data_IF_372659703656
#
_entry.id   IF_372659703656
#
_cell.length_a   1.000
_cell.length_b   1.000
_cell.length_c   1.000
_cell.angle_alpha   90.00
_cell.angle_beta   90.00
_cell.angle_gamma   90.00
#
_symmetry.space_group_name_H-M   'P 1'
#
loop_
_entity.id
_entity.type
_entity.pdbx_description
1 polymer ?
#
# COMPACT_ATOMS: atom_id res chain seq x y z
N UNK A 1 -49.19 -39.78 9.14
CA UNK A 1 -49.82 -38.94 9.22
C UNK A 1 -48.74 -38.28 7.90
N UNK A 2 -48.75 -37.28 7.09
CA UNK A 2 -48.11 -37.21 5.68
C UNK A 2 -46.87 -36.24 5.67
N UNK A 3 -45.98 -35.54 4.45
CA UNK A 3 -46.40 -35.09 3.31
C UNK A 3 -45.20 -36.04 2.36
N UNK A 4 -45.65 -36.48 0.93
CA UNK A 4 -45.23 -36.21 -0.12
C UNK A 4 -44.87 -35.53 -1.03
N UNK A 5 -43.92 -35.43 -2.04
CA UNK A 5 -43.33 -34.10 -2.75
C UNK A 5 -44.00 -33.06 -3.82
N UNK A 6 -43.73 -32.02 -4.04
CA UNK A 6 -44.00 -31.62 -5.14
C UNK A 6 -43.13 -31.72 -6.21
N UNK A 7 -43.47 -32.19 -7.45
CA UNK A 7 -42.50 -31.71 -8.48
C UNK A 7 -43.45 -31.14 -9.27
N UNK A 8 -42.51 -30.15 -9.83
CA UNK A 8 -43.34 -28.95 -10.97
C UNK A 8 -42.35 -29.53 -11.92
N UNK A 9 -43.09 -30.06 -13.41
CA UNK A 9 -42.87 -30.12 -14.60
C UNK A 9 -42.91 -28.69 -15.32
N UNK A 10 -41.91 -28.57 -16.39
CA UNK A 10 -42.09 -27.45 -17.14
C UNK A 10 -41.83 -28.28 -18.32
N UNK A 11 -43.05 -27.99 -19.58
CA UNK A 11 -43.35 -28.62 -20.92
C UNK A 11 -42.32 -28.02 -22.02
N UNK A 12 -41.96 -28.77 -22.58
CA UNK A 12 -40.99 -28.93 -23.99
C UNK A 12 -42.18 -28.46 -25.06
N UNK A 13 -42.70 -27.24 -26.09
CA UNK A 13 -43.11 -27.45 -27.35
C UNK A 13 -42.16 -26.45 -28.03
N UNK A 14 -42.13 -26.50 -29.44
CA UNK A 14 -41.28 -26.15 -30.48
C UNK A 14 -41.33 -24.57 -31.41
N UNK A 15 -40.56 -24.78 -32.44
CA UNK A 15 -40.82 -24.05 -33.49
C UNK A 15 -41.24 -22.45 -33.70
N UNK A 16 -40.35 -21.82 -34.31
CA UNK A 16 -39.50 -21.60 -35.71
C UNK A 16 -39.42 -20.31 -36.28
N UNK A 17 -38.41 -20.04 -37.05
CA UNK A 17 -38.50 -19.29 -38.45
C UNK A 17 -38.56 -17.88 -37.68
N UNK A 18 -36.77 -17.06 -38.12
CA UNK A 18 -36.66 -16.02 -39.08
C UNK A 18 -37.43 -14.66 -38.53
N UNK A 19 -36.56 -13.57 -38.01
CA UNK A 19 -36.47 -12.02 -38.64
C UNK A 19 -35.20 -11.38 -38.58
N UNK A 20 -34.82 -10.82 -40.15
CA UNK A 20 -33.71 -9.75 -40.25
C UNK A 20 -33.59 -8.76 -39.43
N UNK A 21 -32.31 -8.37 -38.98
CA UNK A 21 -31.90 -7.18 -38.92
C UNK A 21 -32.04 -6.56 -37.28
N UNK A 22 -31.67 -6.43 -36.43
CA UNK A 22 -31.87 -5.60 -35.59
C UNK A 22 -30.63 -4.75 -34.61
N UNK A 23 -30.19 -3.63 -35.19
CA UNK A 23 -29.11 -3.00 -34.35
C UNK A 23 -28.86 -3.04 -33.23
N UNK A 24 -27.58 -3.76 -32.34
CA UNK A 24 -27.51 -4.12 -31.04
C UNK A 24 -26.91 -2.80 -30.68
N UNK A 25 -27.59 -1.53 -30.25
CA UNK A 25 -27.62 -0.55 -29.13
C UNK A 25 -26.95 -1.29 -27.85
N UNK A 26 -25.39 -1.75 -27.66
CA UNK A 26 -25.02 -2.79 -26.06
C UNK A 26 -25.15 -1.54 -25.32
N UNK A 27 -26.68 -1.85 -24.33
CA UNK A 27 -26.39 -0.75 -23.15
C UNK A 27 -25.27 -1.59 -22.39
N UNK A 28 -24.18 0.06 -21.95
CA UNK A 28 -23.20 0.17 -21.18
C UNK A 28 -23.63 -0.56 -19.81
N UNK A 29 -22.76 -1.88 -19.55
CA UNK A 29 -23.53 -2.77 -18.07
C UNK A 29 -22.66 -1.86 -17.36
N UNK A 30 -23.63 -1.34 -16.11
CA UNK A 30 -23.00 -1.08 -14.87
C UNK A 30 -22.41 -1.95 -14.14
N UNK A 31 -21.06 -2.55 -14.59
CA UNK A 31 -20.06 -2.91 -14.08
C UNK A 31 -18.92 -2.35 -14.01
N UNK A 32 -18.81 -1.21 -15.28
CA UNK A 32 -17.77 -0.67 -15.13
C UNK A 32 -18.10 0.93 -14.37
N UNK A 33 -19.04 1.17 -13.40
CA UNK A 33 -19.10 2.23 -12.52
C UNK A 33 -18.88 1.85 -11.25
N UNK A 34 -18.83 0.81 -10.82
CA UNK A 34 -17.80 0.05 -9.71
C UNK A 34 -16.39 0.57 -9.60
N UNK A 35 -15.52 0.00 -10.54
CA UNK A 35 -14.45 -0.29 -11.01
C UNK A 35 -13.76 1.04 -10.82
N UNK A 36 -14.59 2.31 -11.31
CA UNK A 36 -14.09 3.26 -11.53
C UNK A 36 -14.22 4.35 -9.92
N UNK A 37 -15.07 3.92 -9.47
CA UNK A 37 -15.12 4.55 -8.16
C UNK A 37 -14.07 3.78 -6.88
N UNK A 38 -13.61 3.13 -6.91
CA UNK A 38 -12.54 2.26 -6.44
C UNK A 38 -11.28 2.90 -7.13
N UNK A 39 -11.17 3.64 -8.21
CA UNK A 39 -9.87 4.24 -8.60
C UNK A 39 -9.92 5.75 -8.18
N UNK A 40 -10.60 6.14 -7.30
CA UNK A 40 -11.18 7.47 -7.61
C UNK A 40 -10.02 8.13 -5.99
N UNK A 41 -8.87 8.86 -5.75
CA UNK A 41 -8.07 9.35 -5.56
C UNK A 41 -7.48 9.06 -4.29
N UNK A 42 -8.40 8.27 -3.37
CA UNK A 42 -7.93 7.92 -1.96
C UNK A 42 -6.84 6.70 -1.90
N UNK A 43 -6.68 5.56 -3.12
CA UNK A 43 -5.72 5.01 -2.82
C UNK A 43 -3.94 5.21 -3.20
N UNK A 44 -4.13 6.29 -3.30
CA UNK A 44 -2.97 7.03 -3.86
C UNK A 44 -1.75 7.64 -2.73
N UNK A 45 -1.94 7.24 -1.42
CA UNK A 45 -0.77 7.71 -0.38
C UNK A 45 -0.35 6.45 0.52
N UNK A 46 -0.82 5.23 0.57
CA UNK A 46 -0.78 4.11 1.61
C UNK A 46 0.70 3.70 1.34
N UNK A 47 1.61 3.31 2.39
CA UNK A 47 2.79 3.66 2.63
C UNK A 47 3.22 2.01 2.79
N UNK A 48 3.28 1.24 2.34
CA UNK A 48 3.65 -0.02 2.19
C UNK A 48 4.97 -0.87 2.21
N UNK A 49 4.91 -1.77 2.85
CA UNK A 49 5.93 -2.81 2.17
C UNK A 49 5.38 -3.73 1.15
N UNK A 50 6.21 -4.51 0.67
CA UNK A 50 6.18 -6.04 0.39
C UNK A 50 7.14 -7.43 0.78
N UNK A 51 6.12 -8.34 0.86
CA UNK A 51 6.46 -9.74 1.41
C UNK A 51 8.22 -9.93 1.20
N UNK A 52 9.65 -10.16 1.89
CA UNK A 52 10.90 -10.01 2.02
C UNK A 52 11.10 -8.82 2.56
N UNK A 53 10.75 -7.82 3.10
CA UNK A 53 10.90 -6.52 3.17
C UNK A 53 11.61 -7.15 4.62
N UNK A 54 12.72 -6.85 5.40
CA UNK A 54 13.43 -6.98 6.74
C UNK A 54 13.50 -5.60 7.24
N UNK A 55 12.76 -5.92 8.44
CA UNK A 55 12.13 -5.29 9.82
C UNK A 55 13.34 -4.82 10.19
N UNK A 56 14.32 -4.78 11.17
CA UNK A 56 15.09 -4.63 12.30
C UNK A 56 14.61 -4.34 13.74
N UNK A 57 14.64 -5.48 14.22
CA UNK A 57 13.91 -5.80 15.59
C UNK A 57 15.01 -6.18 16.45
N UNK A 58 14.92 -5.56 17.68
CA UNK A 58 15.82 -6.44 18.42
C UNK A 58 16.40 -7.72 18.78
N UNK A 59 15.57 -8.27 18.35
CA UNK A 59 16.10 -9.95 18.25
C UNK A 59 16.57 -10.25 17.16
N UNK A 60 17.00 -9.21 16.19
CA UNK A 60 17.64 -9.64 14.59
C UNK A 60 16.31 -8.97 13.38
N UNK A 61 16.52 -8.85 12.29
CA UNK A 61 16.49 -8.93 11.15
C UNK A 61 15.10 -9.88 10.89
N UNK A 62 13.70 -8.98 10.66
CA UNK A 62 12.48 -10.05 11.17
C UNK A 62 11.71 -9.60 9.32
N UNK A 63 11.32 -10.40 9.38
CA UNK A 63 10.08 -10.26 7.96
C UNK A 63 9.15 -9.47 7.97
N UNK A 64 8.67 -8.78 7.04
CA UNK A 64 7.45 -7.44 7.61
C UNK A 64 6.16 -8.70 7.36
N UNK A 65 5.94 -9.66 6.74
CA UNK A 65 4.83 -10.48 6.75
C UNK A 65 5.24 -11.56 7.95
N UNK A 66 5.94 -11.83 8.71
CA UNK A 66 6.12 -12.42 10.08
C UNK A 66 5.91 -11.51 11.42
N UNK A 67 5.72 -10.17 11.13
CA UNK A 67 6.00 -9.35 12.17
C UNK A 67 4.40 -9.77 12.99
N UNK A 68 4.52 -9.66 13.99
CA UNK A 68 3.05 -9.49 15.16
C UNK A 68 2.60 -8.28 15.85
N UNK A 69 1.36 -7.62 16.16
CA UNK A 69 1.44 -6.90 17.38
C UNK A 69 2.09 -7.28 18.59
N UNK A 70 2.72 -6.51 18.88
CA UNK A 70 3.49 -6.84 20.16
C UNK A 70 4.62 -6.96 20.35
N UNK A 71 5.39 -7.22 18.98
CA UNK A 71 6.32 -7.26 18.40
C UNK A 71 7.04 -5.85 18.54
N UNK A 72 8.54 -6.06 18.79
CA UNK A 72 9.27 -4.68 18.53
C UNK A 72 10.06 -4.19 17.47
N UNK A 73 10.22 -3.05 17.26
CA UNK A 73 11.18 -2.91 16.09
C UNK A 73 11.86 -1.76 16.41
N UNK A 74 12.71 -1.51 15.72
CA UNK A 74 13.92 -0.60 16.00
C UNK A 74 13.29 0.66 15.15
N UNK A 75 13.60 1.46 16.18
CA UNK A 75 13.30 3.13 15.28
C UNK A 75 14.45 4.40 15.94
N UNK A 76 14.45 5.24 15.33
CA UNK A 76 15.48 6.16 15.01
C UNK A 76 15.50 6.89 16.41
N UNK A 77 14.39 7.64 16.67
CA UNK A 77 13.86 8.27 17.44
C UNK A 77 13.75 7.99 18.95
N UNK A 78 13.05 6.98 19.03
CA UNK A 78 12.05 6.71 20.15
C UNK A 78 12.58 5.07 20.72
N UNK A 79 13.75 4.44 20.59
CA UNK A 79 14.36 3.38 20.62
C UNK A 79 13.42 2.06 20.32
N UNK A 80 13.34 0.91 20.60
CA UNK A 80 12.51 -0.21 20.12
C UNK A 80 11.20 0.74 20.30
N UNK A 81 10.29 -0.13 19.59
CA UNK A 81 9.09 0.32 20.09
C UNK A 81 7.76 -0.60 19.57
N UNK A 82 6.80 -0.54 20.16
CA UNK A 82 5.94 -1.89 19.64
C UNK A 82 5.18 -1.72 18.24
N UNK A 83 5.24 -3.05 17.33
CA UNK A 83 4.08 -2.87 16.75
C UNK A 83 2.71 -3.18 17.11
N UNK A 84 1.67 -2.25 16.89
CA UNK A 84 0.32 -2.20 17.52
C UNK A 84 -0.68 -2.67 16.51
N UNK A 85 -0.20 -3.16 15.58
CA UNK A 85 -1.26 -2.99 14.62
C UNK A 85 -0.37 -3.42 13.28
N UNK A 86 -0.95 -4.38 12.61
CA UNK A 86 -0.26 -5.13 11.21
C UNK A 86 -1.92 -5.03 10.02
N UNK A 87 -1.68 -4.71 8.88
CA UNK A 87 -2.53 -4.78 8.12
C UNK A 87 -1.90 -5.12 6.58
N UNK A 88 -2.96 -5.75 5.66
CA UNK A 88 -2.38 -6.40 4.21
C UNK A 88 -3.16 -6.01 3.20
N UNK A 89 -3.02 -5.67 2.50
CA UNK A 89 -4.04 -5.69 1.08
C UNK A 89 -3.13 -6.59 0.00
N UNK A 90 -4.18 -7.57 -1.18
CA UNK A 90 -3.23 -7.86 -2.35
C UNK A 90 -4.00 -7.17 -3.25
N UNK A 91 -3.27 -6.57 -4.34
CA UNK A 91 -3.70 -5.66 -5.71
C UNK A 91 -2.92 -7.65 -6.61
N UNK A 92 -4.24 -7.59 -7.56
CA UNK A 92 -4.04 -8.30 -8.11
C UNK A 92 -4.16 -8.11 -9.71
N UNK A 93 -4.01 -8.53 -11.15
CA UNK A 93 -4.14 -8.10 -12.38
C UNK A 93 -4.79 -7.45 -12.88
N UNK A 94 -6.14 -7.49 -12.32
CA UNK A 94 -7.23 -6.36 -13.09
C UNK A 94 -6.86 -5.05 -12.41
N UNK A 95 -6.61 -4.79 -10.95
CA UNK A 95 -6.76 -3.23 -10.63
C UNK A 95 -5.17 -3.63 -11.48
N UNK A 96 -3.94 -3.59 -11.43
CA UNK A 96 -2.89 -3.15 -11.55
C UNK A 96 -2.87 -2.75 -13.28
N UNK A 97 -3.40 -3.66 -13.75
CA UNK A 97 -3.64 -2.83 -15.14
C UNK A 97 -4.17 -1.44 -15.83
N UNK A 98 -5.80 -1.51 -14.73
CA UNK A 98 -5.65 -0.15 -14.55
C UNK A 98 -5.29 1.37 -14.08
N UNK A 99 -4.34 0.45 -12.49
CA UNK A 99 -3.77 1.61 -11.94
C UNK A 99 -2.15 1.50 -12.28
N UNK A 100 -1.64 1.45 -13.30
CA UNK A 100 -0.15 1.46 -13.45
C UNK A 100 0.84 2.20 -11.97
N UNK A 101 0.11 3.05 -11.95
CA UNK A 101 0.99 3.87 -10.50
C UNK A 101 1.16 3.20 -9.08
N UNK A 102 0.39 2.31 -8.71
CA UNK A 102 0.68 0.82 -7.84
C UNK A 102 0.87 -0.25 -7.99
N UNK A 103 2.22 0.05 -8.87
CA UNK A 103 3.31 -1.12 -9.29
C UNK A 103 4.17 -0.75 -8.12
N UNK A 104 4.76 -1.64 -7.38
CA UNK A 104 6.14 -1.71 -6.58
C UNK A 104 7.25 -1.13 -7.32
N UNK A 105 8.02 -0.09 -6.45
CA UNK A 105 9.22 0.38 -6.77
C UNK A 105 10.23 -0.67 -6.13
N UNK A 106 11.01 -0.80 -6.66
CA UNK A 106 12.38 -1.67 -6.52
C UNK A 106 13.27 -0.59 -6.02
N UNK A 107 14.23 -0.93 -4.98
CA UNK A 107 15.30 -0.22 -4.69
C UNK A 107 16.12 -1.36 -4.36
N UNK A 108 17.36 -1.48 -5.78
CA UNK A 108 18.37 -2.14 -6.15
C UNK A 108 19.27 -2.26 -4.32
N UNK A 109 19.74 -3.21 -4.04
CA UNK A 109 21.13 -3.41 -3.39
C UNK A 109 22.19 -2.23 -4.05
N UNK A 110 22.46 -1.58 -2.97
CA UNK A 110 23.51 -0.42 -3.52
C UNK A 110 23.49 0.88 -3.81
N UNK A 111 21.95 0.88 -4.41
CA UNK A 111 21.01 1.90 -4.87
C UNK A 111 21.03 3.40 -4.49
N UNK A 112 21.07 3.17 -3.02
CA UNK A 112 21.12 4.61 -2.36
C UNK A 112 22.69 4.90 -1.86
N UNK A 113 23.43 4.25 -2.25
CA UNK A 113 25.23 4.42 -2.08
C UNK A 113 25.10 3.84 -0.66
N UNK A 114 26.82 3.40 -0.27
CA UNK A 114 27.24 3.50 1.38
C UNK A 114 27.09 1.71 1.34
N UNK A 115 26.73 1.00 0.31
CA UNK A 115 26.46 -0.75 0.63
C UNK A 115 24.42 -0.69 0.69
N UNK A 116 24.15 0.01 0.58
CA UNK A 116 22.63 0.10 0.96
C UNK A 116 21.13 0.41 -0.40
N UNK A 117 20.25 0.12 0.01
CA UNK A 117 19.77 -1.08 1.03
C UNK A 117 20.90 -2.21 0.67
N UNK A 118 21.15 -3.29 1.87
CA UNK A 118 21.93 -3.89 2.37
C UNK A 118 21.42 -5.59 1.23
N UNK A 119 20.31 -5.24 0.72
CA UNK A 119 19.64 -6.11 -0.71
C UNK A 119 18.34 -5.55 -1.43
N UNK A 120 18.48 -5.98 -2.30
CA UNK A 120 17.05 -5.52 -2.95
C UNK A 120 15.46 -5.76 -2.08
N UNK A 121 15.24 -4.26 -2.26
CA UNK A 121 14.17 -3.71 -1.53
C UNK A 121 12.51 -3.46 -2.51
N UNK A 122 11.71 -4.21 -2.01
CA UNK A 122 10.34 -3.47 -2.62
C UNK A 122 9.55 -3.12 -1.74
N UNK A 123 9.00 -1.55 -1.96
CA UNK A 123 8.13 -0.88 -1.61
C UNK A 123 6.78 -0.36 -2.34
N UNK A 124 5.61 0.11 -2.16
CA UNK A 124 5.04 0.47 -2.37
C UNK A 124 5.59 2.22 -3.02
N UNK A 125 4.98 2.61 -3.95
CA UNK A 125 5.42 3.98 -4.58
C UNK A 125 4.96 5.07 -3.41
N UNK A 126 4.24 4.86 -2.74
CA UNK A 126 3.94 6.09 -1.60
C UNK A 126 4.80 5.66 -0.13
N UNK A 127 5.58 4.83 -0.40
CA UNK A 127 6.47 4.86 0.76
C UNK A 127 7.75 5.96 0.97
N UNK A 128 7.95 6.21 2.08
CA UNK A 128 8.67 7.50 2.33
C UNK A 128 10.24 7.06 2.99
N UNK A 129 10.92 7.07 2.13
CA UNK A 129 12.17 6.60 2.85
C UNK A 129 13.08 8.04 3.44
N UNK A 130 14.04 7.78 4.42
CA UNK A 130 14.42 8.92 4.96
C UNK A 130 16.01 9.49 4.18
N UNK A 131 16.29 10.61 4.05
CA UNK A 131 17.58 10.33 2.96
C UNK A 131 17.80 11.40 4.03
N UNK A 132 19.55 11.55 4.35
CA UNK A 132 20.40 12.24 5.50
C UNK A 132 21.12 13.54 4.33
N UNK A 133 21.76 14.66 5.28
CA UNK A 133 21.88 15.49 4.37
C UNK A 133 23.11 15.45 3.83
N UNK A 134 23.77 14.43 3.72
CA UNK A 134 25.06 14.20 2.64
C UNK A 134 24.65 13.81 1.37
N UNK A 135 23.05 13.34 0.99
CA UNK A 135 22.82 12.34 -0.04
C UNK A 135 22.75 13.81 -0.93
N UNK A 136 23.22 12.93 -2.69
CA UNK A 136 23.13 14.19 -3.56
C UNK A 136 21.87 14.25 -4.07
N UNK A 137 20.73 13.87 -3.37
CA UNK A 137 19.29 13.97 -3.70
C UNK A 137 18.59 15.47 -2.98
N UNK A 138 19.64 15.93 -2.24
CA UNK A 138 18.76 17.09 -1.06
C UNK A 138 19.81 18.52 -1.32
N UNK A 139 19.13 19.40 -1.64
CA UNK A 139 19.47 20.45 -1.63
C UNK A 139 20.43 21.19 0.14
N UNK A 140 21.72 22.17 -0.16
CA UNK A 140 22.23 22.05 0.57
C UNK A 140 21.70 23.05 1.81
N UNK A 141 21.56 22.52 2.89
CA UNK A 141 21.42 22.68 4.30
C UNK A 141 20.06 21.98 5.09
N UNK A 142 19.66 21.07 4.58
CA UNK A 142 18.60 19.84 4.72
C UNK A 142 19.33 18.65 5.72
N UNK A 143 19.20 18.55 7.04
CA UNK A 143 19.96 17.39 8.40
C UNK A 143 19.42 15.88 7.11
N UNK A 144 17.92 16.06 7.70
CA UNK A 144 16.64 14.90 7.24
C UNK A 144 15.33 15.10 6.53
N UNK A 145 15.21 14.22 5.16
CA UNK A 145 14.01 14.53 4.26
C UNK A 145 13.55 13.41 3.77
N UNK A 146 12.15 13.16 3.99
CA UNK A 146 11.13 11.94 3.59
C UNK A 146 11.46 12.08 2.01
N UNK A 147 11.58 11.76 1.39
CA UNK A 147 10.99 11.00 0.32
C UNK A 147 10.59 9.90 -0.34
N UNK A 148 9.11 9.92 -1.53
CA UNK A 148 8.85 8.75 -1.63
C UNK A 148 9.19 7.61 -2.73
N UNK A 149 9.28 6.54 -2.11
CA UNK A 149 9.84 5.83 -3.21
C UNK A 149 9.28 5.55 -5.11
N UNK A 150 8.17 6.33 -5.10
CA UNK A 150 8.11 6.57 -6.33
C UNK A 150 8.33 7.85 -6.99
N UNK A 151 9.16 8.49 -6.60
CA UNK A 151 10.25 10.12 -6.83
C UNK A 151 11.16 9.48 -7.10
N UNK A 152 11.49 7.97 -6.57
CA UNK A 152 13.40 7.70 -6.95
C UNK A 152 13.36 7.34 -7.81
N UNK A 153 11.98 6.52 -8.47
CA UNK A 153 11.75 5.82 -9.79
C UNK A 153 12.33 6.51 -10.99
N UNK A 154 13.38 6.25 -11.80
CA UNK A 154 14.23 6.11 -12.97
C UNK A 154 15.76 7.04 -12.55
N UNK A 155 16.25 6.85 -11.30
CA UNK A 155 17.59 6.79 -10.57
C UNK A 155 17.86 5.59 -10.65
N UNK A 156 19.26 5.51 -10.60
CA UNK A 156 20.51 4.86 -11.01
C UNK A 156 20.07 3.18 -9.95
N UNK A 157 19.52 2.09 -10.33
CA UNK A 157 19.16 1.20 -9.75
C UNK A 157 17.82 1.21 -9.45
N UNK A 158 17.00 2.25 -9.10
CA UNK A 158 15.39 2.52 -8.74
C UNK A 158 14.27 2.40 -9.71
N UNK A 159 13.60 1.36 -9.70
CA UNK A 159 12.64 1.64 -11.16
C UNK A 159 11.10 0.89 -10.75
N UNK A 160 10.03 0.95 -11.24
CA UNK A 160 9.12 0.29 -10.74
C UNK A 160 8.73 -0.86 -11.84
N UNK A 161 8.45 -2.14 -10.73
CA UNK A 161 8.66 -3.36 -11.54
C UNK A 161 6.71 -3.52 -11.61
N UNK A 162 7.20 -3.69 -13.27
CA UNK A 162 5.40 -3.85 -13.54
C UNK A 162 5.21 -5.88 -13.34
N UNK A 163 4.09 -6.09 -12.46
CA UNK A 163 3.19 -7.29 -11.66
C UNK A 163 2.15 -7.70 -12.00
N UNK A 164 1.96 -8.70 -12.17
CA UNK A 164 0.24 -9.16 -11.89
C UNK A 164 -0.65 -9.48 -10.60
N UNK A 165 0.53 -9.38 -9.67
CA UNK A 165 0.07 -9.87 -8.05
C UNK A 165 1.47 -8.76 -7.19
N UNK A 166 0.45 -8.22 -6.35
CA UNK A 166 1.24 -7.67 -4.94
C UNK A 166 0.49 -7.58 -3.77
N UNK A 167 1.15 -8.26 -3.07
CA UNK A 167 0.93 -8.24 -1.62
C UNK A 167 1.63 -6.80 -0.75
N UNK A 168 0.65 -6.17 -0.31
CA UNK A 168 1.61 -4.79 0.19
C UNK A 168 0.81 -4.96 2.01
N UNK A 169 1.74 -4.80 2.87
CA UNK A 169 2.04 -5.10 4.09
C UNK A 169 2.28 -3.29 4.87
N UNK A 170 1.51 -3.52 5.57
CA UNK A 170 1.37 -1.86 7.03
C UNK A 170 2.32 -2.64 8.25
N UNK A 171 2.40 -1.79 8.81
CA UNK A 171 1.94 -1.58 10.28
C UNK A 171 2.33 -0.57 10.97
N UNK A 172 1.56 -0.36 12.21
CA UNK A 172 1.77 1.18 12.94
C UNK A 172 2.25 0.78 14.18
N UNK A 173 2.77 2.13 14.98
CA UNK A 173 3.17 2.01 16.34
C UNK A 173 2.27 3.16 16.89
N UNK A 174 2.53 3.16 18.15
CA UNK A 174 2.15 3.74 19.28
C UNK A 174 2.21 5.39 18.47
N UNK A 175 2.91 6.00 17.76
CA UNK A 175 3.25 6.73 17.00
C UNK A 175 4.03 6.46 15.65
N UNK A 176 3.78 7.60 15.02
CA UNK A 176 4.40 7.47 13.94
C UNK A 176 5.74 7.23 13.63
N UNK A 177 6.47 6.23 13.42
CA UNK A 177 7.75 6.35 13.41
C UNK A 177 8.61 5.52 11.95
N UNK A 178 10.45 6.79 12.45
CA UNK A 178 11.26 6.03 11.43
C UNK A 178 12.14 4.63 11.83
N UNK A 179 11.67 3.52 10.99
CA UNK A 179 12.13 1.93 11.09
C UNK A 179 12.99 2.26 10.20
N UNK A 180 14.06 1.03 10.57
CA UNK A 180 15.27 0.48 9.73
C UNK A 180 14.40 -0.64 8.95
N UNK A 181 14.49 -0.61 7.44
CA UNK A 181 14.43 -1.98 6.50
C UNK A 181 15.35 -1.98 5.86
N UNK A 182 15.74 -2.89 6.51
CA UNK A 182 17.27 -3.81 4.91
C UNK A 182 18.32 -2.71 5.05
N UNK A 183 19.02 -1.76 6.44
CA UNK A 183 19.88 -1.28 6.44
C UNK A 183 19.44 0.14 6.32
N UNK A 184 18.45 0.44 5.59
CA UNK A 184 17.79 1.96 5.25
C UNK A 184 16.52 2.45 6.39
N UNK A 185 16.72 3.76 6.62
CA UNK A 185 15.40 4.65 7.25
C UNK A 185 14.19 4.30 6.44
N UNK A 186 13.45 4.19 6.69
CA UNK A 186 11.74 3.93 6.56
C UNK A 186 10.90 4.53 6.97
N UNK A 187 9.43 4.13 7.38
CA UNK A 187 8.39 4.58 8.47
C UNK A 187 7.94 3.23 8.16
N UNK A 188 7.22 3.76 9.46
CA UNK A 188 5.89 2.62 10.24
C UNK A 188 5.14 3.77 8.87
N UNK A 189 3.56 2.86 9.17
CA UNK A 189 2.74 3.48 8.73
C UNK A 189 2.21 4.59 9.32
N UNK A 190 1.65 5.14 8.65
CA UNK A 190 0.93 6.94 9.04
C UNK A 190 -0.28 7.13 8.49
N UNK A 191 -1.58 6.50 9.49
CA UNK A 191 -2.76 6.99 9.56
C UNK A 191 -3.11 8.41 9.48
N UNK A 192 -3.62 8.79 8.12
CA UNK A 192 -3.88 9.74 7.67
C UNK A 192 -5.12 9.45 6.67
N UNK A 193 -5.61 10.87 6.66
CA UNK A 193 -7.01 10.77 5.64
C UNK A 193 -6.87 9.61 4.20
N UNK A 194 -6.31 9.74 3.29
CA UNK A 194 -5.77 9.64 2.25
C UNK A 194 -5.51 8.42 2.30
N UNK A 195 -4.51 7.69 3.09
CA UNK A 195 -4.35 6.16 3.76
C UNK A 195 -5.32 5.88 4.35
N UNK A 196 -6.47 6.07 5.25
CA UNK A 196 -7.29 5.82 5.36
C UNK A 196 -8.79 5.22 4.35
N UNK A 197 -8.83 6.27 3.65
CA UNK A 197 -9.49 5.64 2.12
C UNK A 197 -8.85 4.83 1.14
N UNK A 198 -7.92 4.76 1.31
CA UNK A 198 -6.98 3.13 0.27
C UNK A 198 -7.12 1.99 1.24
N UNK A 199 -7.77 2.07 2.27
CA UNK A 199 -7.34 0.62 3.47
C UNK A 199 -9.26 -0.14 2.82
N UNK A 200 -9.27 -1.26 2.89
CA UNK A 200 -10.28 -1.66 3.01
C UNK A 200 -11.07 -1.21 3.99
N UNK A 201 -12.72 -1.46 3.89
CA UNK A 201 -13.80 -1.20 5.26
C UNK A 201 -13.07 -1.83 6.66
N UNK A 202 -13.21 -3.31 6.42
CA UNK A 202 -12.47 -4.35 7.47
C UNK A 202 -11.08 -3.67 8.61
N UNK A 203 -10.19 -3.26 7.43
CA UNK A 203 -8.82 -2.58 8.07
C UNK A 203 -9.34 -1.26 8.91
N UNK A 204 -9.96 -1.01 7.81
CA UNK A 204 -10.14 0.95 8.27
C UNK A 204 -11.29 0.38 9.84
N UNK A 205 -11.75 -0.51 9.62
CA UNK A 205 -12.73 -0.43 11.23
C UNK A 205 -11.97 -1.10 12.30
N UNK A 206 -11.24 -1.71 12.32
CA UNK A 206 -10.11 -2.80 12.81
C UNK A 206 -9.30 -1.64 13.81
N UNK A 207 -8.59 -0.77 12.69
CA UNK A 207 -7.54 0.82 12.82
C UNK A 207 -8.29 1.48 14.11
N UNK A 208 -9.93 1.62 13.37
CA UNK A 208 -10.61 2.89 14.16
C UNK A 208 -11.23 2.25 15.22
N UNK A 209 -11.03 0.66 15.97
CA UNK A 209 -11.68 0.41 16.74
C UNK A 209 -10.01 0.70 17.77
N UNK A 210 -8.86 0.19 17.27
CA UNK A 210 -7.54 -0.01 18.11
C UNK A 210 -7.39 1.64 18.44
N UNK A 211 -7.19 2.26 17.88
CA UNK A 211 -7.18 3.83 17.55
C UNK A 211 -8.83 4.64 17.93
N UNK A 212 -9.26 5.08 18.31
CA UNK A 212 -10.67 5.41 18.29
C UNK A 212 -9.87 7.15 17.80
N UNK A 213 -8.92 7.61 18.09
CA UNK A 213 -8.63 8.93 17.98
C UNK A 213 -8.86 9.46 16.25
N UNK A 214 -8.52 8.16 15.87
CA UNK A 214 -7.96 8.36 14.29
C UNK A 214 -9.56 8.58 13.76
N UNK A 215 -10.88 8.47 14.43
CA UNK A 215 -11.53 8.40 14.10
C UNK A 215 -12.38 9.96 13.89
N UNK A 216 -12.45 10.66 15.18
CA UNK A 216 -12.87 11.56 14.97
C UNK A 216 -11.67 12.94 14.54
N UNK A 217 -10.26 11.92 14.17
CA UNK A 217 -9.08 13.00 13.49
C UNK A 217 -9.63 13.27 12.03
N UNK A 218 -10.50 12.84 11.22
CA UNK A 218 -11.04 13.04 10.04
C UNK A 218 -10.33 14.68 9.40
N UNK A 219 -10.42 15.86 10.17
CA UNK A 219 -10.46 16.76 10.81
C UNK A 219 -9.32 17.47 10.22
N UNK A 220 -8.64 16.95 10.38
CA UNK A 220 -6.90 17.22 10.20
C UNK A 220 -5.49 17.07 11.47
N UNK A 221 -6.36 16.67 12.63
CA UNK A 221 -5.59 16.51 13.57
C UNK A 221 -4.99 15.02 13.83
N UNK A 222 -5.00 14.03 12.85
CA UNK A 222 -4.36 12.82 13.02
C UNK A 222 -3.11 12.90 12.95
N UNK A 223 -2.89 11.91 13.85
CA UNK A 223 -1.09 10.66 13.58
C UNK A 223 0.21 11.82 13.13
N UNK A 224 0.77 12.31 13.82
CA UNK A 224 1.59 13.49 12.87
C UNK A 224 2.63 12.69 12.59
N UNK A 225 3.27 13.08 11.67
CA UNK A 225 4.14 12.66 10.72
C UNK A 225 5.81 12.81 11.63
N UNK A 226 6.75 12.26 11.49
CA UNK A 226 7.98 11.71 12.17
C UNK A 226 8.86 13.08 12.05
N UNK A 227 8.63 13.59 10.60
CA UNK A 227 9.59 14.33 9.85
C UNK A 227 8.67 14.87 8.70
N UNK A 228 9.10 16.04 8.12
CA UNK A 228 8.42 16.71 6.69
C UNK A 228 8.72 16.00 5.71
N UNK A 229 7.84 15.81 5.00
CA UNK A 229 8.13 15.18 3.77
C UNK A 229 8.36 16.46 2.33
N UNK A 230 9.45 15.70 0.96
CA UNK A 230 9.49 16.47 -0.18
C UNK A 230 9.60 15.85 -1.09
N UNK A 231 9.33 16.08 -2.31
CA UNK A 231 9.65 15.56 -3.61
C UNK A 231 11.12 16.11 -3.61
N UNK A 232 11.67 14.36 -4.25
CA UNK A 232 12.97 14.78 -4.50
C UNK A 232 13.14 15.52 -6.18
N UNK A 233 14.00 16.29 -5.70
CA UNK A 233 14.23 17.00 -6.90
C UNK A 233 15.22 16.50 -7.67
N UNK A 234 15.56 15.57 -8.87
CA UNK A 234 16.05 15.21 -9.71
C UNK A 234 17.49 16.21 -10.09
N UNK A 235 19.00 16.24 -9.60
CA UNK A 235 19.57 17.21 -10.36
C UNK A 235 19.91 16.78 -11.98
N UNK A 236 19.65 18.45 -12.58
CA UNK A 236 19.48 18.14 -13.92
C UNK A 236 21.10 17.62 -14.71
#
# INVERSE_FOLDING_TARGET
MPYAPMVFAFRIFPWGAGVTGCQVAGKATKQAGIFNRLAGQGAQRVNCFTPGALIDTPSGACPVEDLRPGDTVHTRDNGPQPVRWIGSRTLEGPVLRVANHLHPVVIRKNALGAGLPSRDLRLSPGHRLLLLGDHPLLDAGEAEVFVFAGHLAGTRGIFREAVTRVRYIHFLCDRHEVVRSHGIWTESFQPNAPALEGMSQSAREELLTLFPELGAAASGEGFAAARPTRRAVMPG
#
